data_IF_142573859702
#
_entry.id   IF_142573859702
#
_cell.length_a   1.000
_cell.length_b   1.000
_cell.length_c   1.000
_cell.angle_alpha   90.00
_cell.angle_beta   90.00
_cell.angle_gamma   90.00
#
_symmetry.space_group_name_H-M   'P 1'
#
loop_
_entity.id
_entity.type
_entity.pdbx_description
1 polymer ?
#
# COMPACT_ATOMS: atom_id res chain seq x y z
N UNK A 1 -42.02 14.61 -13.12
CA UNK A 1 -42.18 14.63 -11.71
C UNK A 1 -41.03 15.04 -11.27
N UNK A 2 -40.63 15.65 -10.48
CA UNK A 2 -39.08 15.98 -9.70
C UNK A 2 -39.83 15.63 -8.24
N UNK A 3 -39.10 14.67 -7.69
CA UNK A 3 -39.02 14.33 -6.24
C UNK A 3 -38.76 15.58 -5.41
N UNK A 4 -39.01 15.78 -4.67
CA UNK A 4 -38.64 16.87 -4.08
C UNK A 4 -37.96 16.40 -2.43
N UNK A 5 -36.62 16.73 -2.28
CA UNK A 5 -35.81 16.26 -1.09
C UNK A 5 -36.89 17.31 -0.12
N UNK A 6 -37.00 16.33 0.92
CA UNK A 6 -37.27 16.90 2.63
C UNK A 6 -36.34 17.82 2.88
N UNK A 7 -36.93 19.45 3.37
CA UNK A 7 -36.70 19.66 3.97
C UNK A 7 -36.01 19.82 5.08
N UNK A 8 -35.28 20.00 5.78
CA UNK A 8 -34.73 19.28 7.43
C UNK A 8 -34.31 20.91 8.20
N UNK A 9 -35.25 21.65 8.12
CA UNK A 9 -34.95 23.31 8.59
C UNK A 9 -35.40 22.92 10.44
N UNK A 10 -33.52 23.42 10.13
CA UNK A 10 -33.95 24.37 11.85
C UNK A 10 -33.59 24.17 12.95
N UNK A 11 -32.52 23.09 13.72
CA UNK A 11 -31.73 23.39 15.08
C UNK A 11 -30.79 24.13 14.76
N UNK A 12 -30.85 25.90 15.38
CA UNK A 12 -29.79 26.33 15.49
C UNK A 12 -28.87 25.23 16.19
N UNK A 13 -27.74 24.28 15.78
CA UNK A 13 -26.70 24.00 16.12
C UNK A 13 -25.70 25.62 17.14
N UNK A 14 -26.13 25.52 18.45
CA UNK A 14 -25.37 26.43 18.79
C UNK A 14 -23.63 25.60 17.78
N UNK A 15 -22.73 27.15 18.11
CA UNK A 15 -21.49 27.01 17.74
C UNK A 15 -21.02 26.20 18.67
N UNK A 16 -19.97 25.31 18.22
CA UNK A 16 -19.20 24.52 19.93
C UNK A 16 -18.15 25.75 19.93
N UNK A 17 -18.26 25.90 21.38
CA UNK A 17 -16.82 26.80 21.67
C UNK A 17 -15.90 25.69 21.92
N UNK A 18 -14.91 26.56 21.25
CA UNK A 18 -13.26 25.35 21.38
C UNK A 18 -12.43 26.14 21.56
N UNK A 19 -11.70 25.98 23.00
CA UNK A 19 -10.41 26.63 23.53
C UNK A 19 -9.25 25.49 22.69
N UNK A 20 -7.97 26.73 22.30
CA UNK A 20 -7.01 25.85 21.73
C UNK A 20 -5.82 27.09 22.62
N UNK A 21 -5.03 25.80 23.44
CA UNK A 21 -3.93 26.19 23.80
C UNK A 21 -2.61 25.53 23.39
N UNK A 22 -1.75 26.32 23.19
CA UNK A 22 -0.35 26.09 22.61
C UNK A 22 -0.56 26.18 21.07
N UNK A 23 -0.92 27.28 20.42
CA UNK A 23 -0.76 27.78 18.59
C UNK A 23 0.29 27.58 18.20
N UNK A 24 1.54 26.83 18.73
CA UNK A 24 2.61 26.80 18.20
C UNK A 24 2.56 26.02 16.50
N UNK A 25 3.24 25.63 16.14
CA UNK A 25 3.76 24.61 14.79
C UNK A 25 2.53 23.59 14.62
N UNK A 26 1.62 22.95 15.61
CA UNK A 26 0.29 22.36 15.08
C UNK A 26 -0.54 22.80 15.71
N UNK A 27 -0.86 23.47 16.75
CA UNK A 27 -2.14 24.35 17.40
C UNK A 27 -2.63 25.28 16.30
N UNK A 28 -1.30 26.39 15.78
CA UNK A 28 -1.88 27.26 15.23
C UNK A 28 -2.58 26.74 13.08
N UNK A 29 -2.64 26.23 13.29
CA UNK A 29 -2.96 25.33 11.91
C UNK A 29 -4.17 24.44 12.48
N UNK A 30 -4.50 24.12 13.50
CA UNK A 30 -5.73 23.61 14.41
C UNK A 30 -6.55 24.62 14.68
N UNK A 31 -5.90 25.43 15.26
CA UNK A 31 -7.01 26.48 15.43
C UNK A 31 -7.53 27.26 14.12
N UNK A 32 -6.40 27.45 12.92
CA UNK A 32 -6.86 28.23 12.33
C UNK A 32 -7.78 27.61 11.22
N UNK A 33 -7.99 26.17 11.03
CA UNK A 33 -8.95 25.25 10.33
C UNK A 33 -10.14 25.17 11.72
N UNK A 34 -10.12 25.13 12.81
CA UNK A 34 -11.31 25.54 13.33
C UNK A 34 -12.12 26.93 13.84
N UNK A 35 -11.48 27.85 13.26
CA UNK A 35 -11.87 29.06 12.87
C UNK A 35 -12.49 29.23 11.79
N UNK A 36 -11.80 28.53 10.36
CA UNK A 36 -12.61 28.20 8.97
C UNK A 36 -13.28 27.29 9.15
N UNK A 37 -14.02 26.71 9.96
CA UNK A 37 -14.30 25.39 10.00
C UNK A 37 -15.94 26.09 11.08
N UNK A 38 -15.59 27.44 11.37
CA UNK A 38 -16.99 27.89 12.31
C UNK A 38 -17.18 28.14 13.54
N UNK A 39 -16.06 27.22 13.98
CA UNK A 39 -16.46 27.35 15.63
C UNK A 39 -16.17 28.61 16.29
N UNK A 40 -16.84 28.55 17.41
CA UNK A 40 -16.09 29.98 18.11
C UNK A 40 -14.84 29.58 19.10
N UNK A 41 -13.67 30.33 18.62
CA UNK A 41 -12.50 29.80 19.14
C UNK A 41 -12.02 30.89 20.32
N UNK A 42 -11.26 30.32 21.18
CA UNK A 42 -10.50 30.94 22.22
C UNK A 42 -9.18 30.37 22.31
N UNK A 43 -8.09 31.16 21.87
CA UNK A 43 -6.56 30.70 21.89
C UNK A 43 -5.82 31.38 22.99
N UNK A 44 -4.70 30.40 23.38
CA UNK A 44 -3.68 30.78 24.55
C UNK A 44 -2.12 29.79 24.01
N UNK A 45 -1.23 31.07 24.14
CA UNK A 45 0.23 30.41 24.20
C UNK A 45 1.08 31.45 25.14
N UNK A 46 1.93 31.13 26.02
CA UNK A 46 2.76 31.32 26.71
C UNK A 46 3.60 32.20 25.49
N UNK A 47 3.38 32.22 24.13
CA UNK A 47 4.54 33.64 23.52
C UNK A 47 3.01 33.93 23.09
N UNK A 48 3.05 35.82 23.17
CA UNK A 48 2.27 36.65 23.07
C UNK A 48 2.47 36.81 21.11
N UNK A 49 3.41 36.35 20.41
CA UNK A 49 3.61 36.59 19.10
C UNK A 49 2.44 35.56 18.81
N UNK A 50 2.79 34.16 19.37
CA UNK A 50 1.64 33.38 18.71
C UNK A 50 0.21 33.53 18.84
N UNK A 51 -0.05 34.07 19.68
CA UNK A 51 -1.50 34.30 19.99
C UNK A 51 -1.91 35.48 19.27
N UNK A 52 -0.95 36.50 19.10
CA UNK A 52 -1.30 37.79 18.26
C UNK A 52 -1.56 37.14 16.81
N UNK A 53 -1.38 36.63 16.05
CA UNK A 53 -1.55 35.86 14.71
C UNK A 53 -3.41 35.74 14.45
N UNK A 54 -4.04 35.82 15.68
CA UNK A 54 -5.21 35.39 15.75
C UNK A 54 -6.05 36.32 16.02
N UNK A 55 -5.64 37.36 16.17
CA UNK A 55 -5.99 38.73 15.90
C UNK A 55 -7.83 38.76 15.57
N UNK A 56 -8.67 39.40 15.91
CA UNK A 56 -9.69 39.41 15.42
C UNK A 56 -10.32 38.20 14.78
N UNK A 57 -9.95 37.35 14.80
CA UNK A 57 -10.06 35.75 13.88
C UNK A 57 -10.31 34.69 15.47
N UNK A 58 -9.51 35.21 16.41
CA UNK A 58 -10.39 34.29 17.85
C UNK A 58 -10.55 34.94 18.91
N UNK A 59 -11.39 34.36 19.95
CA UNK A 59 -11.03 35.31 21.11
C UNK A 59 -9.11 34.91 21.41
N UNK A 60 -8.93 36.22 22.20
CA UNK A 60 -7.29 35.47 23.16
C UNK A 60 -7.49 35.71 24.51
N UNK A 61 -6.91 35.10 25.08
CA UNK A 61 -7.05 34.77 26.34
C UNK A 61 -5.90 35.07 27.38
N UNK A 62 -5.90 35.31 28.66
CA UNK A 62 -3.96 35.59 28.99
C UNK A 62 -4.00 34.87 30.18
N UNK A 63 -4.85 33.12 30.06
CA UNK A 63 -4.07 31.88 30.91
C UNK A 63 -5.05 31.14 30.30
N UNK A 64 -4.87 29.69 30.38
CA UNK A 64 -5.76 28.42 29.93
C UNK A 64 -6.67 28.26 30.87
N UNK A 65 -7.22 28.52 31.86
CA UNK A 65 -8.08 28.89 32.46
C UNK A 65 -9.32 29.62 31.62
N UNK A 66 -8.84 31.18 31.84
CA UNK A 66 -9.32 32.02 30.73
C UNK A 66 -10.37 31.52 29.38
N UNK A 67 -9.05 31.04 28.60
CA UNK A 67 -9.29 30.28 27.52
C UNK A 67 -10.60 29.05 27.09
N UNK A 68 -10.12 28.78 28.67
CA UNK A 68 -11.37 27.38 29.12
C UNK A 68 -12.57 27.50 29.46
N UNK A 69 -12.86 28.62 29.98
CA UNK A 69 -14.10 28.37 31.03
C UNK A 69 -15.45 28.78 30.19
N UNK A 70 -15.81 28.63 29.25
CA UNK A 70 -16.81 28.72 28.30
C UNK A 70 -16.91 27.16 27.06
N UNK A 71 -15.72 26.92 27.46
CA UNK A 71 -15.53 25.76 26.33
C UNK A 71 -16.22 24.30 26.22
N UNK A 72 -16.58 23.81 25.16
CA UNK A 72 -17.64 22.69 25.28
C UNK A 72 -16.24 21.80 24.90
N UNK A 73 -15.31 22.14 24.14
CA UNK A 73 -14.25 21.46 24.17
C UNK A 73 -12.38 22.38 24.50
N UNK A 74 -11.18 21.60 24.84
CA UNK A 74 -10.25 22.34 25.07
C UNK A 74 -9.28 21.04 24.08
N UNK A 75 -9.01 22.14 23.00
CA UNK A 75 -7.62 21.47 22.70
C UNK A 75 -6.23 21.42 22.56
N UNK A 76 -5.19 20.78 23.34
CA UNK A 76 -3.73 21.31 23.63
C UNK A 76 -3.20 20.67 23.17
N UNK A 77 -2.24 21.73 22.34
CA UNK A 77 -1.04 21.20 21.48
C UNK A 77 0.35 21.46 22.23
N UNK A 78 0.70 20.96 23.24
CA UNK A 78 2.10 22.23 24.07
C UNK A 78 3.48 21.02 23.59
N UNK A 79 4.21 21.37 23.90
CA UNK A 79 5.53 20.22 24.08
C UNK A 79 6.02 19.62 24.20
N UNK A 80 5.54 19.25 25.96
CA UNK A 80 5.85 18.15 26.75
C UNK A 80 5.06 18.16 27.96
N UNK A 81 5.22 16.85 28.74
CA UNK A 81 4.45 16.48 29.99
C UNK A 81 4.33 17.59 30.86
N UNK A 82 5.45 18.10 31.12
CA UNK A 82 5.23 19.36 32.20
C UNK A 82 4.73 20.50 31.79
N UNK A 83 4.84 21.25 30.51
CA UNK A 83 3.53 21.68 29.91
C UNK A 83 1.76 21.69 29.48
N UNK A 84 1.99 20.39 29.72
CA UNK A 84 0.82 19.46 29.57
C UNK A 84 -0.29 19.63 31.04
N UNK A 85 0.73 19.48 31.94
CA UNK A 85 0.48 19.36 33.50
C UNK A 85 0.16 20.66 34.17
N UNK A 86 0.71 21.67 33.57
CA UNK A 86 0.61 23.09 33.99
C UNK A 86 -0.30 23.28 33.23
N UNK A 87 -1.04 23.67 32.08
CA UNK A 87 -2.17 23.80 31.31
C UNK A 87 -3.26 23.60 31.52
N UNK A 88 -3.23 22.13 32.14
CA UNK A 88 -4.41 21.70 32.72
C UNK A 88 -4.55 21.37 34.07
N UNK A 89 -3.81 20.90 34.88
CA UNK A 89 -3.50 20.90 36.41
C UNK A 89 -3.10 22.19 37.54
N UNK A 90 -2.26 22.87 36.75
CA UNK A 90 -1.69 24.34 37.33
C UNK A 90 -2.61 25.37 38.02
N UNK A 91 -1.72 26.16 38.70
CA UNK A 91 -2.83 27.48 39.06
C UNK A 91 -3.48 27.91 38.32
N UNK A 92 -3.50 28.32 37.16
CA UNK A 92 -4.02 28.84 35.99
C UNK A 92 -4.52 28.14 34.92
N UNK A 93 -4.74 26.60 35.45
CA UNK A 93 -5.05 25.21 34.32
C UNK A 93 -6.22 25.45 34.54
N UNK A 94 -6.47 24.64 33.19
CA UNK A 94 -8.17 24.77 32.83
C UNK A 94 -8.95 23.76 33.27
N UNK A 95 -8.80 22.13 33.87
CA UNK A 95 -9.49 21.61 34.44
C UNK A 95 -10.49 22.17 35.82
N UNK A 96 -10.26 23.18 36.12
CA UNK A 96 -11.10 24.07 37.51
C UNK A 96 -12.24 24.77 36.64
N UNK A 97 -11.76 25.24 35.34
CA UNK A 97 -12.48 26.35 34.45
C UNK A 97 -13.53 25.59 33.25
N UNK A 98 -13.37 24.52 32.89
CA UNK A 98 -14.19 24.17 32.27
C UNK A 98 -15.77 23.59 32.67
N UNK A 99 -16.53 23.44 31.69
CA UNK A 99 -17.85 23.50 32.15
C UNK A 99 -18.01 21.86 32.40
N UNK A 100 -19.08 21.35 32.82
CA UNK A 100 -18.87 19.82 33.55
C UNK A 100 -19.17 19.03 32.52
N UNK A 101 -18.55 18.10 31.77
CA UNK A 101 -18.82 16.89 30.74
C UNK A 101 -18.08 17.84 29.78
N UNK A 102 -17.54 18.91 29.51
CA UNK A 102 -16.71 19.27 28.40
C UNK A 102 -15.76 18.13 27.86
N UNK A 103 -14.87 18.35 26.81
CA UNK A 103 -13.38 17.29 26.45
C UNK A 103 -12.42 18.21 26.22
N UNK A 104 -11.54 17.57 27.14
CA UNK A 104 -10.04 17.56 26.77
C UNK A 104 -9.14 17.28 25.89
N UNK A 105 -9.06 17.34 24.67
CA UNK A 105 -8.41 16.38 23.77
C UNK A 105 -7.01 16.73 23.64
N UNK A 106 -6.28 16.06 23.80
CA UNK A 106 -4.73 16.42 24.37
C UNK A 106 -3.75 15.55 22.72
N UNK A 107 -3.19 16.40 22.09
CA UNK A 107 -2.58 16.57 20.75
C UNK A 107 -1.10 16.28 21.10
N UNK A 108 -0.76 17.08 22.29
CA UNK A 108 0.95 16.98 23.09
C UNK A 108 1.29 15.65 22.61
N UNK A 109 2.27 15.19 21.84
CA UNK A 109 2.73 13.77 22.27
C UNK A 109 3.30 14.10 23.67
N UNK A 110 2.91 13.32 24.67
CA UNK A 110 2.63 13.34 26.25
C UNK A 110 3.20 11.58 26.60
N UNK A 111 3.96 11.07 27.74
CA UNK A 111 3.90 9.97 28.41
C UNK A 111 3.06 10.05 28.52
N UNK A 112 2.54 8.19 29.08
CA UNK A 112 1.16 7.47 29.37
C UNK A 112 0.94 7.91 30.81
N UNK A 113 1.97 7.53 31.64
CA UNK A 113 1.68 8.71 33.02
C UNK A 113 1.09 9.32 33.47
N UNK A 114 1.88 10.50 32.06
CA UNK A 114 1.48 11.71 32.18
C UNK A 114 -0.22 12.16 32.05
N UNK A 115 -0.55 11.22 30.61
CA UNK A 115 -1.84 11.07 30.26
C UNK A 115 -3.20 10.49 31.28
N UNK A 116 -2.18 9.39 32.04
CA UNK A 116 -3.13 8.81 32.99
C UNK A 116 -3.58 9.66 34.28
N UNK A 117 -2.10 10.11 34.69
CA UNK A 117 -2.54 10.83 35.67
C UNK A 117 -3.23 12.43 35.43
N UNK A 118 -3.58 12.93 33.91
CA UNK A 118 -4.32 14.00 33.78
C UNK A 118 -5.84 13.41 33.46
N UNK A 119 -6.01 12.48 32.96
CA UNK A 119 -6.99 11.65 32.64
C UNK A 119 -8.14 11.30 34.39
N UNK A 120 -7.00 10.89 35.31
CA UNK A 120 -8.05 10.95 36.51
C UNK A 120 -8.06 12.14 37.17
N UNK A 121 -7.38 13.19 37.28
CA UNK A 121 -7.57 14.55 37.82
C UNK A 121 -8.51 14.91 36.45
N UNK A 122 -8.92 15.16 35.61
CA UNK A 122 -10.23 15.45 34.78
C UNK A 122 -11.48 14.82 34.96
N UNK A 123 -11.48 13.70 35.41
CA UNK A 123 -12.93 12.73 35.92
C UNK A 123 -12.98 13.80 37.29
N UNK A 124 -12.10 13.76 38.12
CA UNK A 124 -12.29 14.49 39.18
C UNK A 124 -13.28 15.61 38.88
N UNK A 125 -12.58 16.38 38.43
CA UNK A 125 -12.95 17.82 37.69
C UNK A 125 -14.45 17.44 36.90
N UNK A 126 -15.09 16.48 36.86
CA UNK A 126 -16.07 16.58 35.48
C UNK A 126 -15.77 16.62 34.31
N UNK A 127 -14.66 16.47 33.57
CA UNK A 127 -14.15 16.51 32.61
C UNK A 127 -13.77 15.35 31.55
N UNK A 128 -13.97 15.02 30.87
CA UNK A 128 -13.62 13.84 29.70
C UNK A 128 -11.98 14.45 29.01
N UNK A 129 -11.21 13.13 29.04
CA UNK A 129 -9.92 13.24 28.67
C UNK A 129 -9.95 12.65 27.48
N UNK A 130 -9.74 13.33 26.24
CA UNK A 130 -9.49 12.26 24.68
C UNK A 130 -7.81 12.38 24.53
N UNK A 131 -7.09 11.63 24.56
CA UNK A 131 -6.18 11.69 23.53
C UNK A 131 -6.21 11.47 22.19
N UNK A 132 -5.23 12.65 21.38
CA UNK A 132 -5.72 12.46 19.62
C UNK A 132 -4.32 12.21 19.22
N UNK A 133 -3.55 11.60 18.60
CA UNK A 133 -2.26 11.19 18.39
C UNK A 133 -2.80 11.77 16.84
N UNK A 134 -1.43 12.66 16.14
CA UNK A 134 -1.89 13.26 14.81
C UNK A 134 -0.44 13.19 14.19
N UNK A 135 -0.89 13.27 12.71
CA UNK A 135 0.21 13.10 11.94
C UNK A 135 0.07 13.65 10.62
N UNK A 136 1.28 13.97 10.06
CA UNK A 136 1.32 14.90 8.41
C UNK A 136 1.78 16.62 8.88
N UNK A 137 2.20 16.67 9.85
CA UNK A 137 2.86 17.75 10.40
C UNK A 137 2.43 19.33 10.69
N UNK A 138 2.88 20.46 9.96
CA UNK A 138 2.96 21.53 10.23
C UNK A 138 2.13 21.75 8.73
N UNK A 139 2.61 21.60 7.72
CA UNK A 139 1.61 21.77 6.66
C UNK A 139 0.27 20.86 6.50
N UNK A 140 -0.08 19.54 6.72
CA UNK A 140 -1.11 19.28 7.23
C UNK A 140 -2.07 20.01 8.00
N UNK A 141 -1.23 20.84 9.19
CA UNK A 141 -2.32 21.11 10.25
C UNK A 141 -2.97 22.94 9.63
N UNK A 142 -1.91 23.30 8.54
CA UNK A 142 -2.42 24.44 8.37
C UNK A 142 -3.24 24.20 7.16
N UNK A 143 -3.59 23.40 6.55
CA UNK A 143 -4.64 22.65 5.43
C UNK A 143 -5.75 22.19 5.84
N UNK A 144 -5.77 21.81 7.31
CA UNK A 144 -6.95 21.17 8.15
C UNK A 144 -6.90 19.34 7.54
N UNK A 145 -5.64 19.22 7.25
CA UNK A 145 -5.68 17.77 6.48
C UNK A 145 -4.25 17.05 7.62
N UNK A 146 -4.53 16.84 8.89
CA UNK A 146 -3.81 16.03 9.80
C UNK A 146 -4.82 14.50 9.37
N UNK A 147 -3.62 13.78 9.78
CA UNK A 147 -4.40 12.41 10.39
C UNK A 147 -4.55 12.06 11.53
N UNK A 148 -5.51 11.71 11.96
CA UNK A 148 -5.49 11.79 13.64
C UNK A 148 -6.23 10.25 14.38
N UNK A 149 -5.73 10.28 15.03
CA UNK A 149 -5.58 8.85 16.11
C UNK A 149 -6.05 8.87 17.59
N UNK A 150 -7.32 9.09 17.53
CA UNK A 150 -8.56 9.20 18.66
C UNK A 150 -8.06 7.97 19.31
N UNK A 151 -8.22 7.91 21.32
CA UNK A 151 -8.25 7.02 22.12
C UNK A 151 -9.41 7.93 23.24
N UNK A 152 -10.23 6.76 23.58
CA UNK A 152 -11.46 7.62 24.77
C UNK A 152 -12.62 6.48 24.52
N UNK A 153 -13.23 6.75 25.49
CA UNK A 153 -14.33 6.28 25.47
C UNK A 153 -15.64 6.61 24.29
N UNK A 154 -16.54 6.02 23.72
CA UNK A 154 -17.18 6.25 22.97
C UNK A 154 -18.22 7.53 23.09
N UNK A 155 -18.71 7.94 24.18
CA UNK A 155 -19.52 8.86 24.06
C UNK A 155 -18.47 10.29 24.03
N UNK A 156 -16.80 10.60 24.71
CA UNK A 156 -16.20 11.27 25.20
C UNK A 156 -15.91 11.88 23.01
N UNK A 157 -15.63 10.60 22.61
CA UNK A 157 -15.20 10.55 21.40
C UNK A 157 -15.74 11.12 20.00
N UNK A 158 -17.42 10.39 20.66
CA UNK A 158 -18.31 11.39 19.50
C UNK A 158 -18.07 12.82 19.77
N UNK A 159 -18.81 13.31 21.38
CA UNK A 159 -18.75 14.63 21.32
C UNK A 159 -17.50 15.23 20.93
N UNK A 160 -16.51 14.93 20.85
CA UNK A 160 -15.37 15.53 20.50
C UNK A 160 -15.08 15.53 18.76
N UNK A 161 -15.95 14.37 18.40
CA UNK A 161 -15.10 13.89 16.73
C UNK A 161 -15.44 15.29 15.99
N UNK A 162 -16.71 16.00 15.57
CA UNK A 162 -16.63 17.60 14.77
C UNK A 162 -15.45 18.14 15.13
N UNK A 163 -14.95 18.42 16.20
CA UNK A 163 -13.91 18.98 16.31
C UNK A 163 -12.31 18.30 15.69
N UNK A 164 -12.68 17.51 16.24
CA UNK A 164 -11.34 16.36 15.20
C UNK A 164 -11.24 16.64 14.26
N UNK A 165 -12.47 16.65 13.48
CA UNK A 165 -12.63 16.66 11.88
C UNK A 165 -12.45 17.84 11.22
N UNK A 166 -12.76 18.96 11.67
CA UNK A 166 -12.73 20.39 11.27
C UNK A 166 -11.04 20.43 11.19
N UNK A 167 -10.20 20.05 11.61
CA UNK A 167 -8.31 19.81 11.44
C UNK A 167 -7.84 18.80 10.63
N UNK A 168 -8.94 17.39 10.33
CA UNK A 168 -8.28 15.87 9.95
C UNK A 168 -8.92 16.05 8.40
N UNK A 169 -7.83 15.33 7.42
CA UNK A 169 -8.73 14.57 6.24
C UNK A 169 -8.97 13.09 6.51
N UNK A 170 -8.50 12.50 7.45
CA UNK A 170 -8.85 11.25 8.18
C UNK A 170 -8.72 11.38 9.84
N UNK A 171 -10.10 10.65 10.13
CA UNK A 171 -9.81 10.13 11.57
C UNK A 171 -10.17 8.81 12.18
N UNK A 172 -9.30 8.19 12.62
CA UNK A 172 -9.38 7.04 13.22
C UNK A 172 -9.70 6.39 14.68
N UNK A 173 -10.68 6.19 15.20
CA UNK A 173 -10.48 6.05 16.70
C UNK A 173 -10.14 4.53 17.38
N UNK A 174 -9.14 4.38 18.27
CA UNK A 174 -7.88 3.86 18.30
C UNK A 174 -8.60 2.84 19.51
N UNK A 175 -9.70 2.87 19.87
CA UNK A 175 -10.57 2.18 21.05
C UNK A 175 -10.08 3.46 22.60
N UNK A 176 -10.22 2.59 23.63
CA UNK A 176 -10.36 3.04 24.89
C UNK A 176 -8.98 4.02 24.89
N UNK A 177 -9.23 4.63 26.41
CA UNK A 177 -8.37 5.99 26.73
C UNK A 177 -6.82 5.55 26.48
N UNK A 178 -5.79 6.39 25.82
CA UNK A 178 -5.07 6.21 25.80
C UNK A 178 -4.18 5.40 24.37
N UNK A 179 -5.19 4.97 23.75
CA UNK A 179 -4.73 4.24 22.43
C UNK A 179 -4.54 5.30 21.45
N UNK A 180 -4.71 6.39 21.17
CA UNK A 180 -5.04 7.32 20.39
C UNK A 180 -2.88 7.85 20.56
N UNK A 181 -2.83 7.90 21.47
CA UNK A 181 -1.52 8.25 21.70
C UNK A 181 -0.56 7.17 21.76
N UNK A 182 -0.52 5.72 22.35
CA UNK A 182 0.01 4.44 21.88
C UNK A 182 0.18 4.59 20.39
N UNK A 183 -1.06 4.75 19.75
CA UNK A 183 -0.94 4.37 18.26
C UNK A 183 0.26 5.32 17.50
N UNK A 184 0.01 6.80 17.71
CA UNK A 184 1.25 7.65 17.57
C UNK A 184 2.09 7.39 18.04
N UNK A 185 2.77 6.84 18.99
CA UNK A 185 3.87 6.30 19.62
C UNK A 185 4.71 5.22 18.27
N UNK A 186 3.73 4.23 18.04
CA UNK A 186 4.40 3.43 17.46
C UNK A 186 3.90 3.77 15.84
N UNK A 187 3.21 4.70 15.50
CA UNK A 187 3.58 5.50 14.20
C UNK A 187 4.79 5.85 13.91
N UNK A 188 5.22 6.91 14.75
CA UNK A 188 6.65 7.91 15.53
C UNK A 188 7.64 6.74 15.38
N UNK A 189 7.81 5.53 16.11
CA UNK A 189 8.54 4.73 16.23
C UNK A 189 9.34 3.84 15.28
N UNK A 190 8.29 3.27 14.14
CA UNK A 190 8.01 3.02 12.15
C UNK A 190 8.59 4.01 11.47
N UNK A 191 8.45 5.38 11.70
CA UNK A 191 9.07 6.22 10.76
C UNK A 191 10.43 6.70 10.92
N UNK A 192 10.87 6.74 12.64
CA UNK A 192 11.72 7.28 12.39
C UNK A 192 13.03 5.97 12.21
N UNK A 193 12.98 4.48 12.46
CA UNK A 193 13.41 3.45 12.02
C UNK A 193 12.92 3.41 10.77
N UNK A 194 12.31 3.87 9.94
CA UNK A 194 12.51 3.59 7.95
C UNK A 194 13.49 4.80 7.97
N UNK A 195 13.42 5.76 8.43
CA UNK A 195 14.20 7.03 8.24
C UNK A 195 16.02 6.90 8.35
N UNK A 196 15.91 6.00 9.68
CA UNK A 196 17.73 5.42 9.73
C UNK A 196 17.95 4.78 8.19
N UNK A 197 16.99 3.85 8.11
CA UNK A 197 17.18 2.73 7.33
C UNK A 197 17.34 3.44 5.71
N UNK A 198 16.73 4.84 5.76
CA UNK A 198 16.82 5.40 4.28
C UNK A 198 17.75 5.60 4.42
N UNK A 199 18.54 6.64 5.09
CA UNK A 199 19.98 7.29 5.29
C UNK A 199 21.16 6.13 5.32
N UNK A 200 20.78 4.86 5.72
CA UNK A 200 21.62 4.38 5.67
C UNK A 200 21.63 3.61 4.14
N UNK A 201 20.74 3.17 3.45
CA UNK A 201 20.72 3.24 2.19
C UNK A 201 20.76 4.06 1.43
N UNK A 202 21.01 5.44 1.99
CA UNK A 202 21.31 6.66 1.14
C UNK A 202 22.80 6.52 0.91
N UNK A 203 23.59 6.42 2.08
CA UNK A 203 25.04 6.55 2.54
C UNK A 203 25.65 5.22 1.38
N UNK A 204 25.15 3.87 1.87
CA UNK A 204 25.64 3.15 0.44
C UNK A 204 25.27 2.81 -0.43
N UNK A 205 23.96 4.01 -1.31
CA UNK A 205 23.95 3.96 -2.39
C UNK A 205 25.27 4.97 -3.20
N UNK A 206 25.60 6.38 -2.55
CA UNK A 206 26.36 7.19 -2.42
C UNK A 206 27.97 6.72 -2.48
N UNK A 207 28.45 5.38 -1.16
CA UNK A 207 29.86 4.45 -1.44
C UNK A 207 29.79 4.03 -2.81
N UNK A 208 28.66 3.19 -3.02
CA UNK A 208 28.57 2.06 -4.20
C UNK A 208 28.45 3.04 -5.78
N UNK A 209 28.57 4.62 -5.72
CA UNK A 209 28.61 5.24 -6.87
C UNK A 209 27.33 5.25 -7.46
N UNK A 210 26.36 5.14 -6.90
CA UNK A 210 24.39 5.02 -7.21
C UNK A 210 23.79 6.36 -7.35
N UNK A 211 23.64 7.28 -8.10
CA UNK A 211 22.68 8.37 -8.22
C UNK A 211 21.45 8.65 -7.48
N UNK A 212 21.52 8.70 -6.00
CA UNK A 212 20.86 8.88 -4.95
C UNK A 212 18.76 9.17 -5.42
N UNK A 213 19.54 9.97 -6.30
CA UNK A 213 17.69 10.35 -7.06
C UNK A 213 17.24 9.41 -8.20
N UNK A 214 17.83 8.89 -9.18
CA UNK A 214 17.56 7.43 -9.97
C UNK A 214 17.25 6.30 -8.90
N UNK A 215 17.97 6.20 -7.91
CA UNK A 215 17.71 5.50 -6.67
C UNK A 215 15.92 5.27 -6.05
N UNK A 216 16.00 6.52 -5.74
CA UNK A 216 14.45 7.08 -5.04
C UNK A 216 13.42 6.85 -6.58
N UNK A 217 13.81 6.74 -7.66
CA UNK A 217 12.61 7.13 -8.89
C UNK A 217 11.99 5.55 -8.51
N UNK A 218 13.44 4.25 -8.75
CA UNK A 218 12.90 2.76 -7.92
C UNK A 218 12.67 2.73 -7.07
N UNK A 219 13.07 3.04 -5.73
CA UNK A 219 12.04 3.29 -4.78
C UNK A 219 10.20 3.06 -4.98
N UNK A 220 10.21 5.04 -5.17
CA UNK A 220 9.30 4.70 -5.31
C UNK A 220 7.90 4.05 -6.24
N UNK A 221 8.66 3.51 -7.59
CA UNK A 221 7.83 2.86 -8.39
C UNK A 221 8.27 1.12 -7.22
N UNK A 222 8.53 0.82 -7.09
CA UNK A 222 8.30 -0.47 -5.96
C UNK A 222 7.86 -0.24 -4.93
N UNK A 223 7.35 0.87 -4.17
CA UNK A 223 6.56 1.14 -3.17
C UNK A 223 5.67 0.88 -3.92
N UNK A 224 4.94 1.27 -4.82
CA UNK A 224 3.75 1.26 -5.45
C UNK A 224 3.18 0.22 -5.41
N UNK A 225 3.88 -1.26 -5.93
CA UNK A 225 3.85 -2.58 -6.43
C UNK A 225 4.05 -3.38 -5.26
N UNK A 226 4.27 -3.10 -3.57
CA UNK A 226 4.83 -3.84 -2.96
C UNK A 226 4.10 -3.19 -1.34
N UNK A 227 3.63 -1.87 -1.12
CA UNK A 227 2.59 -0.94 -0.24
C UNK A 227 3.99 -0.73 0.47
N UNK A 228 4.76 -1.06 0.21
CA UNK A 228 6.43 -0.16 1.19
C UNK A 228 6.26 -0.37 2.35
N UNK A 229 7.09 0.03 3.45
CA UNK A 229 7.15 -0.24 4.52
C UNK A 229 6.33 -0.01 6.08
N UNK A 230 5.25 0.12 5.10
CA UNK A 230 3.76 0.58 5.97
C UNK A 230 2.62 -0.50 5.86
N UNK A 231 2.78 -1.25 4.49
CA UNK A 231 1.51 -2.40 4.34
C UNK A 231 2.21 -3.52 5.17
N UNK A 232 3.23 -3.92 5.89
CA UNK A 232 3.55 -4.80 6.85
C UNK A 232 2.91 -4.72 7.83
N UNK A 233 2.29 -3.83 8.27
CA UNK A 233 1.26 -3.07 9.67
C UNK A 233 -0.09 -3.81 9.42
N UNK A 234 -0.39 -4.14 7.99
CA UNK A 234 -1.84 -4.28 7.78
C UNK A 234 -2.11 -5.65 6.96
N UNK A 235 -1.01 -6.47 7.49
CA UNK A 235 -0.88 -7.73 6.03
C UNK A 235 -1.02 -8.68 7.12
N UNK A 236 -2.14 -9.38 7.20
CA UNK A 236 -2.27 -10.88 7.89
C UNK A 236 -2.12 -11.93 6.66
N UNK A 237 -1.33 -12.01 6.09
CA UNK A 237 -1.67 -13.18 4.90
C UNK A 237 -0.48 -14.73 5.39
N UNK A 238 -1.36 -15.30 4.84
CA UNK A 238 -1.02 -16.99 5.63
C UNK A 238 0.36 -17.08 5.63
N UNK A 239 0.74 -17.96 6.37
CA UNK A 239 1.84 -18.71 6.36
C UNK A 239 2.91 -18.98 5.13
N UNK A 240 2.22 -20.11 4.66
CA UNK A 240 2.71 -20.66 3.75
C UNK A 240 3.08 -19.21 2.57
N UNK A 241 2.61 -18.38 2.39
CA UNK A 241 2.90 -17.04 1.59
C UNK A 241 4.03 -16.58 1.64
N UNK A 242 4.13 -16.53 3.47
CA UNK A 242 5.15 -15.42 4.20
C UNK A 242 6.52 -16.21 4.12
N UNK A 243 6.70 -17.60 4.21
CA UNK A 243 7.53 -18.56 4.37
C UNK A 243 8.83 -18.39 3.04
N UNK A 244 8.41 -18.63 1.50
CA UNK A 244 8.95 -18.43 0.39
C UNK A 244 9.38 -16.76 0.58
N UNK A 245 8.84 -16.01 0.60
CA UNK A 245 9.15 -14.32 0.66
C UNK A 245 10.13 -13.74 1.57
N UNK A 246 9.68 -14.61 3.42
CA UNK A 246 10.95 -14.19 4.05
C UNK A 246 12.05 -14.90 3.86
N UNK A 247 12.63 -16.19 3.14
CA UNK A 247 14.29 -16.97 2.47
C UNK A 247 14.69 -16.02 1.44
N UNK A 248 14.00 -15.03 0.69
CA UNK A 248 14.44 -14.28 -0.62
C UNK A 248 14.72 -13.12 0.31
N UNK A 249 13.67 -12.56 0.82
CA UNK A 249 14.22 -11.43 1.84
C UNK A 249 15.14 -11.57 2.71
N UNK A 250 15.34 -12.69 3.29
CA UNK A 250 16.71 -12.84 4.93
C UNK A 250 17.84 -12.47 3.73
N UNK A 251 17.86 -13.79 2.23
CA UNK A 251 19.27 -13.65 1.83
C UNK A 251 19.71 -12.19 1.15
N UNK A 252 18.69 -11.16 0.44
CA UNK A 252 18.83 -9.98 0.08
C UNK A 252 19.42 -9.22 1.36
N UNK A 253 18.77 -9.29 2.59
CA UNK A 253 19.29 -8.50 3.76
C UNK A 253 21.00 -9.36 3.94
N UNK A 254 21.22 -10.60 3.88
CA UNK A 254 22.85 -10.71 4.17
C UNK A 254 23.29 -9.80 2.88
N UNK A 255 22.63 -10.39 1.63
CA UNK A 255 23.50 -9.32 0.80
C UNK A 255 24.05 -8.08 0.89
N UNK A 256 22.74 -7.28 1.10
CA UNK A 256 23.08 -6.21 1.47
C UNK A 256 23.76 -5.61 2.56
N UNK A 257 24.17 -6.53 3.76
CA UNK A 257 25.32 -6.49 4.80
C UNK A 257 26.21 -6.17 3.91
N UNK A 258 26.86 -7.44 3.45
CA UNK A 258 28.06 -7.39 3.17
C UNK A 258 28.53 -6.41 1.90
N UNK A 259 27.36 -6.13 0.97
CA UNK A 259 27.85 -5.08 0.47
C UNK A 259 27.92 -3.70 1.16
N UNK A 260 27.49 -3.58 2.20
CA UNK A 260 27.82 -2.20 3.24
C UNK A 260 29.64 -2.57 3.95
N UNK A 261 29.70 -3.64 4.07
CA UNK A 261 31.12 -4.38 4.39
C UNK A 261 32.09 -3.90 3.62
N UNK A 262 31.74 -4.34 2.16
CA UNK A 262 32.79 -3.70 1.13
C UNK A 262 33.09 -2.60 1.16
N UNK A 263 31.81 -1.69 1.08
CA UNK A 263 31.95 0.13 1.00
C UNK A 263 32.31 0.37 2.03
N UNK A 264 32.38 0.13 3.06
CA UNK A 264 32.73 0.56 4.22
C UNK A 264 31.69 1.71 5.06
N UNK A 265 30.04 0.69 4.68
CA UNK A 265 29.01 1.50 5.36
C UNK A 265 28.49 0.87 6.44
N UNK A 266 28.44 1.69 7.70
CA UNK A 266 27.63 1.33 8.79
C UNK A 266 25.95 1.70 8.81
N UNK A 267 25.93 -0.11 9.73
CA UNK A 267 24.31 -0.54 9.06
C UNK A 267 23.79 -1.24 10.47
N UNK A 268 23.54 -0.73 11.19
CA UNK A 268 24.03 -1.31 12.47
C UNK A 268 22.02 -2.13 12.70
N UNK A 269 21.35 -0.83 12.38
CA UNK A 269 19.99 -2.17 12.43
C UNK A 269 19.52 -2.99 11.67
N UNK A 270 20.35 -2.88 10.09
CA UNK A 270 20.51 -4.09 9.45
C UNK A 270 21.21 -5.56 10.16
N UNK A 271 22.35 -5.31 10.68
CA UNK A 271 23.17 -6.20 11.62
C UNK A 271 22.25 -7.16 12.95
N UNK A 272 21.78 -5.68 13.60
CA UNK A 272 20.67 -6.12 14.80
C UNK A 272 19.39 -7.33 14.39
N UNK A 273 19.11 -6.54 12.97
CA UNK A 273 17.67 -7.38 12.80
C UNK A 273 17.98 -8.58 11.72
N UNK A 274 18.72 -8.99 11.34
CA UNK A 274 19.12 -10.11 10.66
C UNK A 274 18.91 -11.45 10.89
N UNK A 275 19.67 -11.64 12.40
CA UNK A 275 19.20 -12.77 13.21
C UNK A 275 17.71 -13.01 13.79
N UNK A 276 16.80 -11.91 13.97
CA UNK A 276 15.53 -12.32 14.05
C UNK A 276 14.55 -11.94 12.63
N UNK A 277 15.26 -11.60 11.38
CA UNK A 277 14.44 -11.46 10.34
C UNK A 277 13.25 -12.07 10.10
N UNK A 278 13.25 -13.24 10.63
CA UNK A 278 11.87 -14.56 10.25
C UNK A 278 11.19 -14.06 11.21
N UNK A 279 10.64 -12.99 12.12
CA UNK A 279 9.89 -12.63 12.93
C UNK A 279 9.46 -11.44 12.42
N UNK A 280 9.91 -10.37 11.06
CA UNK A 280 8.98 -9.69 10.39
C UNK A 280 7.87 -10.50 9.41
N UNK A 281 7.94 -11.77 9.36
CA UNK A 281 7.17 -12.25 8.57
C UNK A 281 6.29 -12.97 9.42
N UNK A 282 6.22 -12.71 10.76
CA UNK A 282 5.56 -14.18 11.70
C UNK A 282 5.71 -15.00 12.03
N UNK A 283 7.04 -15.09 11.47
CA UNK A 283 7.50 -16.86 11.31
C UNK A 283 8.47 -17.37 12.49
N UNK A 284 7.71 -16.97 14.30
CA UNK A 284 8.72 -17.08 15.08
C UNK A 284 9.18 -18.46 15.13
N UNK A 285 8.51 -19.60 15.47
CA UNK A 285 8.63 -20.78 15.26
C UNK A 285 9.61 -21.48 13.81
N UNK A 286 10.06 -21.06 13.27
CA UNK A 286 10.64 -21.14 11.61
C UNK A 286 12.23 -21.10 11.88
N UNK A 287 12.84 -22.00 11.63
CA UNK A 287 14.11 -21.98 11.16
C UNK A 287 14.70 -22.14 9.89
N UNK A 288 15.08 -20.50 9.19
CA UNK A 288 15.37 -19.76 8.06
C UNK A 288 16.51 -20.36 7.51
N UNK A 289 17.42 -21.05 8.28
CA UNK A 289 18.29 -21.41 7.77
C UNK A 289 17.48 -23.25 7.35
N UNK A 290 17.13 -24.13 8.16
CA UNK A 290 16.70 -25.39 7.45
C UNK A 290 15.53 -25.00 6.27
N UNK A 291 14.47 -23.98 6.38
CA UNK A 291 14.34 -23.50 4.95
C UNK A 291 14.54 -22.68 3.78
N UNK A 292 15.88 -22.44 3.64
CA UNK A 292 16.88 -22.08 2.96
C UNK A 292 17.27 -23.18 2.20
N UNK A 293 17.21 -24.59 2.45
CA UNK A 293 17.60 -25.70 2.12
C UNK A 293 16.82 -26.61 1.61
N UNK A 294 15.71 -26.35 1.65
CA UNK A 294 14.48 -26.75 1.20
C UNK A 294 14.11 -26.27 -0.79
N UNK A 295 14.49 -24.87 -0.96
CA UNK A 295 13.89 -24.35 -2.09
C UNK A 295 15.44 -23.99 -3.02
N UNK A 296 15.91 -24.28 -3.53
CA UNK A 296 16.52 -24.26 -4.98
C UNK A 296 16.49 -24.75 -5.87
N UNK A 297 16.15 -24.02 -7.26
CA UNK A 297 17.06 -24.39 -8.30
C UNK A 297 17.69 -23.35 -8.90
N UNK A 298 18.62 -23.82 -9.84
CA UNK A 298 19.79 -23.11 -10.51
C UNK A 298 19.10 -22.04 -11.45
N UNK A 299 19.38 -20.72 -12.08
CA UNK A 299 18.61 -19.79 -12.45
C UNK A 299 19.66 -20.03 -14.10
N UNK A 300 18.24 -20.02 -14.71
CA UNK A 300 18.48 -20.14 -16.64
C UNK A 300 18.39 -18.42 -17.12
N UNK A 301 19.70 -18.23 -18.03
CA UNK A 301 19.15 -16.78 -18.41
C UNK A 301 18.62 -16.63 -19.41
N UNK A 302 18.40 -15.09 -19.37
CA UNK A 302 16.97 -14.67 -19.98
C UNK A 302 17.06 -15.13 -21.69
N UNK A 303 17.91 -15.43 -22.27
CA UNK A 303 17.83 -15.37 -23.94
C UNK A 303 17.45 -17.14 -24.03
N UNK A 304 17.92 -17.79 -22.85
CA UNK A 304 17.38 -18.97 -23.08
C UNK A 304 16.58 -19.53 -22.66
N UNK A 305 15.70 -18.57 -21.37
CA UNK A 305 14.53 -18.38 -20.99
C UNK A 305 13.26 -18.28 -22.23
N UNK A 306 14.11 -16.81 -22.78
CA UNK A 306 13.43 -16.43 -23.76
C UNK A 306 12.89 -17.29 -24.96
N UNK A 307 14.03 -17.99 -25.97
CA UNK A 307 13.65 -18.71 -26.87
C UNK A 307 12.95 -20.20 -26.32
N UNK A 308 13.36 -20.24 -25.35
CA UNK A 308 12.33 -21.72 -24.52
C UNK A 308 10.84 -21.05 -24.42
N UNK A 309 11.02 -20.17 -24.28
CA UNK A 309 9.20 -19.63 -24.18
C UNK A 309 8.53 -19.33 -25.67
N UNK A 310 9.47 -18.73 -26.45
CA UNK A 310 9.15 -18.21 -28.05
C UNK A 310 8.41 -19.40 -28.68
N UNK A 311 9.84 -20.83 -28.38
CA UNK A 311 9.37 -22.11 -29.11
C UNK A 311 8.09 -22.36 -27.96
N UNK A 312 7.81 -22.42 -26.97
CA UNK A 312 6.47 -22.71 -26.36
C UNK A 312 5.49 -22.29 -27.02
N UNK A 313 5.65 -20.59 -27.77
CA UNK A 313 4.01 -19.67 -27.82
C UNK A 313 3.97 -20.30 -29.21
N UNK A 314 5.22 -20.26 -30.19
CA UNK A 314 5.10 -20.60 -31.78
C UNK A 314 5.18 -22.14 -32.47
N UNK A 315 5.23 -23.23 -31.40
CA UNK A 315 5.23 -24.42 -31.56
C UNK A 315 6.42 -24.42 -33.26
N UNK A 316 7.40 -23.88 -33.34
CA UNK A 316 8.08 -23.91 -34.51
C UNK A 316 9.49 -24.05 -33.83
N UNK A 317 10.54 -25.14 -34.14
CA UNK A 317 11.74 -25.34 -34.05
C UNK A 317 12.18 -23.79 -34.51
N UNK A 318 12.52 -22.57 -33.93
CA UNK A 318 13.01 -22.18 -34.70
C UNK A 318 14.59 -21.81 -34.32
N UNK A 319 15.43 -21.94 -35.04
CA UNK A 319 17.20 -22.09 -34.42
C UNK A 319 17.26 -20.55 -35.00
N UNK A 320 17.31 -19.69 -34.32
CA UNK A 320 17.96 -18.46 -34.06
C UNK A 320 19.70 -18.30 -33.54
N UNK A 321 20.78 -19.81 -33.45
CA UNK A 321 21.92 -19.75 -33.00
C UNK A 321 22.71 -18.34 -33.85
N UNK A 322 22.80 -17.33 -32.85
CA UNK A 322 23.65 -16.59 -33.39
C UNK A 322 23.03 -15.30 -34.36
N UNK A 323 21.53 -15.37 -34.62
CA UNK A 323 21.20 -14.49 -35.04
C UNK A 323 21.06 -13.08 -33.97
N UNK A 324 21.25 -11.92 -33.92
CA UNK A 324 21.41 -10.73 -32.81
C UNK A 324 20.90 -9.50 -34.04
N UNK A 325 20.05 -8.83 -33.08
CA UNK A 325 19.43 -7.10 -33.58
C UNK A 325 18.37 -6.78 -32.97
N UNK A 326 18.02 -5.57 -32.95
CA UNK A 326 17.34 -4.85 -31.46
C UNK A 326 16.08 -5.43 -31.61
N UNK A 327 15.33 -5.40 -32.51
CA UNK A 327 14.21 -5.67 -32.99
C UNK A 327 13.89 -7.47 -32.76
N UNK A 328 15.22 -8.42 -32.75
CA UNK A 328 14.81 -9.74 -32.57
C UNK A 328 15.23 -9.75 -30.72
N UNK A 329 16.15 -8.94 -30.14
CA UNK A 329 16.58 -9.12 -28.76
C UNK A 329 14.90 -8.68 -27.99
N UNK A 330 15.05 -7.69 -28.66
CA UNK A 330 13.35 -7.08 -27.55
C UNK A 330 12.07 -8.22 -27.84
N UNK A 331 12.58 -8.73 -28.83
CA UNK A 331 11.35 -9.86 -29.12
C UNK A 331 11.62 -10.96 -27.75
N UNK A 332 12.52 -11.63 -28.11
CA UNK A 332 13.36 -12.79 -27.57
C UNK A 332 13.61 -12.37 -26.18
N UNK A 333 14.35 -11.58 -26.05
CA UNK A 333 14.75 -11.19 -24.17
C UNK A 333 13.76 -11.01 -23.33
N UNK A 334 12.65 -10.01 -24.07
CA UNK A 334 11.86 -8.85 -23.07
C UNK A 334 10.51 -9.66 -23.37
N UNK A 335 9.99 -9.73 -24.55
CA UNK A 335 8.89 -10.29 -24.47
C UNK A 335 8.07 -11.62 -24.36
N UNK A 336 9.43 -12.74 -25.03
CA UNK A 336 9.03 -14.07 -24.36
C UNK A 336 10.02 -14.36 -22.97
N UNK A 337 11.08 -13.58 -22.85
CA UNK A 337 11.89 -14.03 -21.58
C UNK A 337 11.72 -13.34 -20.00
N UNK A 338 10.50 -11.85 -20.45
CA UNK A 338 10.68 -11.63 -19.51
C UNK A 338 8.70 -11.47 -19.07
N UNK A 339 8.05 -10.86 -20.40
CA UNK A 339 6.48 -10.54 -20.39
C UNK A 339 6.20 -11.40 -20.53
N UNK A 340 6.10 -13.11 -21.57
CA UNK A 340 5.37 -14.35 -21.39
C UNK A 340 5.61 -15.06 -20.17
N UNK A 341 6.82 -15.02 -19.59
CA UNK A 341 7.29 -15.85 -18.25
C UNK A 341 7.09 -15.08 -17.05
N UNK A 342 6.40 -13.94 -16.90
CA UNK A 342 5.68 -12.93 -15.87
C UNK A 342 4.68 -14.05 -15.15
N UNK A 343 5.03 -14.35 -13.39
CA UNK A 343 3.60 -14.71 -13.41
C UNK A 343 2.66 -14.29 -12.53
N UNK A 344 1.10 -14.94 -12.82
CA UNK A 344 -0.04 -14.27 -12.50
C UNK A 344 -0.88 -14.64 -14.08
N UNK A 345 0.11 -15.05 -15.29
CA UNK A 345 -0.89 -15.24 -16.22
C UNK A 345 0.19 -16.84 -16.87
N UNK A 346 -1.16 -17.46 -16.85
CA UNK A 346 -0.28 -18.97 -17.61
C UNK A 346 -0.31 -18.74 -19.34
N UNK A 347 0.33 -19.64 -20.29
CA UNK A 347 0.24 -19.43 -21.76
C UNK A 347 -1.05 -19.55 -22.64
N UNK A 348 -1.33 -20.40 -21.96
CA UNK A 348 -3.46 -20.34 -22.41
C UNK A 348 -3.99 -19.28 -22.01
N UNK A 349 -3.98 -18.82 -20.86
CA UNK A 349 -4.51 -17.16 -20.71
C UNK A 349 -4.27 -16.12 -21.50
N UNK A 350 -2.70 -15.95 -21.46
CA UNK A 350 -2.10 -15.49 -22.53
C UNK A 350 -2.48 -15.05 -23.66
N UNK A 351 -2.50 -16.55 -24.28
CA UNK A 351 -2.86 -16.84 -25.50
C UNK A 351 -4.09 -16.50 -26.10
N UNK A 352 -4.97 -16.49 -25.05
CA UNK A 352 -6.73 -16.33 -25.17
C UNK A 352 -6.57 -14.14 -25.52
N UNK A 353 -5.82 -13.67 -24.71
CA UNK A 353 -5.97 -12.32 -25.00
C UNK A 353 -5.40 -12.23 -26.30
N UNK A 354 -4.42 -12.76 -26.28
CA UNK A 354 -3.47 -12.40 -28.01
C UNK A 354 -4.83 -12.64 -28.95
N UNK A 355 -4.91 -13.63 -28.99
CA UNK A 355 -6.09 -13.61 -29.99
C UNK A 355 -7.43 -13.04 -30.12
N UNK A 356 -7.56 -12.84 -29.00
CA UNK A 356 -8.31 -11.12 -29.23
C UNK A 356 -8.28 -10.13 -29.58
N UNK A 357 -6.78 -9.56 -29.07
CA UNK A 357 -6.23 -8.26 -30.09
C UNK A 357 -6.05 -8.42 -31.27
N UNK A 358 -5.59 -10.04 -31.89
CA UNK A 358 -5.20 -9.98 -33.30
C UNK A 358 -6.75 -10.18 -33.97
N UNK A 359 -7.89 -10.39 -33.62
CA UNK A 359 -9.29 -10.87 -34.23
C UNK A 359 -9.65 -9.09 -33.74
N UNK A 360 -9.57 -8.28 -33.25
CA UNK A 360 -9.82 -6.85 -33.31
C UNK A 360 -9.56 -6.02 -34.00
N UNK A 361 -8.54 -6.43 -34.55
CA UNK A 361 -7.16 -5.73 -35.69
C UNK A 361 -7.31 -6.16 -36.90
N UNK A 362 -8.11 -7.46 -36.99
CA UNK A 362 -8.61 -8.26 -38.45
C UNK A 362 -6.93 -8.93 -39.05
N UNK A 363 -6.22 -9.34 -38.04
CA UNK A 363 -4.76 -9.75 -37.97
C UNK A 363 -4.88 -11.33 -38.39
N UNK A 364 -5.34 -11.93 -39.33
CA UNK A 364 -5.80 -13.04 -39.66
C UNK A 364 -4.58 -14.47 -39.78
N UNK A 365 -3.82 -13.65 -40.33
CA UNK A 365 -2.66 -14.67 -40.79
C UNK A 365 -1.88 -14.66 -39.60
N UNK A 366 -1.77 -13.45 -38.65
CA UNK A 366 -1.61 -13.92 -36.99
C UNK A 366 -1.99 -14.92 -36.09
N UNK A 367 -3.33 -14.82 -36.24
CA UNK A 367 -4.62 -15.82 -35.59
C UNK A 367 -4.25 -17.24 -35.98
N UNK A 368 -3.92 -17.96 -37.61
CA UNK A 368 -3.60 -18.79 -38.20
C UNK A 368 -2.84 -19.65 -37.01
N UNK A 369 -1.21 -18.68 -36.61
CA UNK A 369 -0.75 -19.04 -36.25
C UNK A 369 -1.12 -19.33 -34.62
N UNK A 370 -1.28 -18.67 -33.74
CA UNK A 370 -2.23 -18.95 -32.85
C UNK A 370 -2.88 -19.76 -32.46
N UNK A 371 -3.43 -19.93 -33.44
CA UNK A 371 -4.67 -21.08 -33.41
C UNK A 371 -3.55 -22.60 -33.64
N UNK A 372 -2.96 -23.18 -34.70
CA UNK A 372 -2.49 -23.67 -35.40
C UNK A 372 -1.47 -24.52 -33.47
N UNK A 373 -0.59 -23.16 -32.68
CA UNK A 373 0.27 -23.84 -31.46
C UNK A 373 -0.72 -24.11 -30.86
N UNK A 374 -2.30 -23.28 -30.43
CA UNK A 374 -2.68 -23.74 -29.11
C UNK A 374 -2.98 -25.16 -29.37
N UNK A 375 -3.50 -25.49 -30.59
CA UNK A 375 -3.99 -26.95 -30.87
C UNK A 375 -2.80 -28.20 -30.66
N UNK A 376 -1.74 -27.63 -31.08
CA UNK A 376 -0.90 -28.39 -31.66
C UNK A 376 -0.11 -29.10 -30.06
N UNK A 377 -0.16 -28.05 -29.25
CA UNK A 377 -0.15 -28.13 -27.99
C UNK A 377 -1.32 -28.34 -26.79
N UNK A 378 -2.28 -28.73 -27.28
CA UNK A 378 -3.50 -29.47 -26.35
C UNK A 378 -4.12 -27.87 -25.39
N UNK A 379 -3.43 -26.62 -25.54
CA UNK A 379 -4.17 -25.73 -24.70
C UNK A 379 -5.39 -25.28 -24.96
N UNK A 380 -5.85 -25.98 -26.08
CA UNK A 380 -7.31 -25.49 -26.94
C UNK A 380 -7.58 -26.79 -27.57
N UNK A 381 -8.74 -27.00 -27.16
CA UNK A 381 -8.96 -27.78 -28.20
C UNK A 381 -9.64 -27.53 -29.76
N UNK A 382 -10.26 -28.30 -30.88
CA UNK A 382 -10.97 -27.30 -31.96
C UNK A 382 -12.18 -27.24 -31.43
N UNK A 383 -13.18 -27.92 -30.46
CA UNK A 383 -14.54 -27.57 -29.93
C UNK A 383 -14.00 -25.98 -29.06
N UNK A 384 -13.01 -25.79 -28.00
CA UNK A 384 -12.74 -24.88 -27.80
C UNK A 384 -12.31 -23.54 -28.80
N UNK A 385 -11.74 -23.54 -29.86
CA UNK A 385 -11.62 -22.75 -30.93
C UNK A 385 -12.90 -22.06 -31.69
N UNK A 386 -13.84 -23.38 -31.91
CA UNK A 386 -15.14 -22.65 -32.39
C UNK A 386 -15.95 -22.18 -31.54
N UNK A 387 -16.25 -22.22 -30.11
CA UNK A 387 -16.44 -21.69 -29.28
C UNK A 387 -15.48 -20.44 -29.18
N UNK A 388 -14.47 -20.06 -28.67
CA UNK A 388 -13.69 -18.96 -28.86
C UNK A 388 -14.11 -17.70 -30.33
N UNK A 389 -14.51 -18.47 -31.23
CA UNK A 389 -14.73 -17.76 -32.37
C UNK A 389 -15.92 -17.68 -32.60
N UNK A 390 -16.94 -18.41 -32.46
CA UNK A 390 -18.23 -17.93 -31.77
C UNK A 390 -18.80 -16.88 -30.88
N UNK A 391 -17.34 -16.51 -29.83
CA UNK A 391 -17.70 -15.42 -28.33
C UNK A 391 -16.72 -14.31 -29.72
N UNK A 392 -16.01 -14.62 -29.96
CA UNK A 392 -15.60 -13.10 -30.96
C UNK A 392 -16.29 -12.38 -31.51
N UNK A 393 -17.38 -13.47 -32.34
CA UNK A 393 -17.93 -12.60 -33.31
C UNK A 393 -18.91 -11.34 -32.74
N UNK A 394 -19.66 -11.81 -31.66
CA UNK A 394 -20.53 -10.91 -30.88
C UNK A 394 -19.50 -9.58 -30.80
N UNK A 395 -18.31 -9.60 -30.04
CA UNK A 395 -17.47 -8.61 -29.15
C UNK A 395 -16.88 -7.74 -30.43
N UNK A 396 -16.27 -8.18 -31.99
CA UNK A 396 -15.31 -7.93 -32.43
C UNK A 396 -16.46 -7.31 -34.35
N UNK A 397 -17.63 -8.44 -33.81
CA UNK A 397 -18.48 -8.32 -35.33
C UNK A 397 -17.82 -9.74 -36.44
N UNK A 398 -19.28 -9.81 -36.81
CA UNK A 398 -19.27 -11.35 -38.16
C UNK A 398 -17.95 -10.55 -39.38
N UNK A 399 -18.10 -9.35 -39.77
CA UNK A 399 -17.21 -9.36 -40.89
C UNK A 399 -15.38 -9.49 -40.35
N UNK A 400 -14.93 -9.32 -39.03
CA UNK A 400 -13.62 -9.70 -38.79
C UNK A 400 -13.83 -11.07 -38.41
N UNK A 401 -14.96 -11.59 -37.99
CA UNK A 401 -14.84 -13.25 -37.58
C UNK A 401 -15.14 -14.29 -38.82
N UNK A 402 -16.25 -13.84 -39.25
CA UNK A 402 -16.32 -14.87 -40.30
C UNK A 402 -15.57 -15.96 -40.98
N UNK A 403 -14.46 -15.35 -41.52
CA UNK A 403 -13.08 -16.27 -41.80
C UNK A 403 -12.41 -16.93 -41.08
N UNK A 404 -12.30 -16.93 -39.96
CA UNK A 404 -11.96 -17.36 -38.33
C UNK A 404 -12.65 -18.88 -38.35
N UNK A 405 -13.58 -18.75 -38.58
CA UNK A 405 -14.75 -19.83 -38.31
C UNK A 405 -13.77 -20.95 -39.62
N UNK A 406 -13.88 -20.44 -41.13
CA UNK A 406 -13.32 -21.29 -41.81
C UNK A 406 -11.59 -22.11 -41.68
N UNK A 407 -11.55 -21.25 -41.37
CA UNK A 407 -9.61 -21.28 -40.39
C UNK A 407 -9.62 -21.91 -39.77
N UNK A 408 -10.37 -22.24 -38.82
CA UNK A 408 -10.44 -23.61 -37.53
C UNK A 408 -11.10 -24.65 -38.40
N UNK A 409 -11.74 -24.83 -38.86
CA UNK A 409 -12.25 -25.98 -39.55
C UNK A 409 -11.02 -26.56 -40.50
N UNK A 410 -10.48 -26.12 -40.88
CA UNK A 410 -8.84 -26.29 -41.97
C UNK A 410 -7.94 -26.77 -41.39
N UNK A 411 -7.88 -26.22 -39.31
CA UNK A 411 -6.95 -26.50 -38.66
C UNK A 411 -7.61 -28.15 -37.77
N UNK A 412 -8.43 -28.09 -37.78
CA UNK A 412 -9.05 -29.51 -37.16
C UNK A 412 -9.23 -30.07 -37.90
N UNK A 413 -9.55 -30.04 -39.61
CA UNK A 413 -9.64 -31.30 -40.12
C UNK A 413 -7.90 -31.96 -40.46
N UNK A 414 -6.96 -30.87 -39.91
CA UNK A 414 -5.33 -31.07 -40.48
C UNK A 414 -4.94 -31.95 -39.22
N UNK A 415 -5.20 -31.20 -38.43
CA UNK A 415 -4.48 -32.66 -37.06
C UNK A 415 -5.26 -33.73 -36.88
N UNK A 416 -6.77 -34.00 -37.26
CA UNK A 416 -7.56 -35.00 -37.59
C UNK A 416 -6.72 -35.97 -38.80
N UNK A 417 -6.41 -35.55 -39.51
CA UNK A 417 -5.43 -36.21 -40.57
C UNK A 417 -4.28 -36.38 -40.63
N UNK A 418 -4.03 -35.70 -39.26
CA UNK A 418 -2.13 -36.05 -38.36
C UNK A 418 -2.06 -37.26 -37.53
N UNK A 419 -3.37 -37.49 -37.02
CA UNK A 419 -3.42 -37.88 -35.89
C UNK A 419 -3.83 -39.88 -36.43
N UNK A 420 -4.73 -39.58 -37.69
CA UNK A 420 -5.38 -41.06 -38.84
C UNK A 420 -3.76 -41.89 -39.15
N UNK A 421 -2.57 -40.57 -39.28
CA UNK A 421 -1.63 -41.12 -39.71
C UNK A 421 -0.96 -41.92 -38.78
N UNK A 422 -0.43 -40.88 -37.78
CA UNK A 422 0.35 -41.41 -36.64
C UNK A 422 -0.18 -42.98 -36.04
N UNK A 423 -1.79 -43.07 -35.48
CA UNK A 423 -2.03 -44.17 -35.49
C UNK A 423 -2.21 -45.72 -36.69
N UNK A 424 -1.56 -45.29 -38.10
CA UNK A 424 -1.75 -46.08 -38.62
C UNK A 424 -0.38 -46.39 -38.68
N UNK A 425 0.37 -45.58 -37.99
CA UNK A 425 2.31 -46.05 -38.37
C UNK A 425 2.39 -47.00 -37.16
N UNK A 426 1.72 -46.75 -36.07
CA UNK A 426 2.74 -47.03 -34.44
C UNK A 426 1.73 -48.21 -34.02
N UNK A 427 0.71 -49.25 -35.03
CA UNK A 427 0.47 -50.51 -35.30
C UNK A 427 1.20 -51.39 -35.44
N UNK A 428 2.06 -52.23 -34.84
CA UNK A 428 2.79 -53.08 -35.39
C UNK A 428 2.54 -54.54 -35.98
N UNK A 429 1.06 -54.89 -36.01
CA UNK A 429 0.18 -56.01 -36.23
C UNK A 429 0.07 -55.94 -38.07
N UNK A 430 0.71 -54.91 -39.07
CA UNK A 430 0.75 -54.97 -40.20
C UNK A 430 2.07 -56.15 -40.84
N UNK A 431 2.78 -56.21 -40.12
CA UNK A 431 4.19 -57.22 -40.48
C UNK A 431 3.66 -58.59 -39.87
N UNK A 432 2.77 -59.34 -40.69
CA UNK A 432 3.00 -60.48 -40.96
C UNK A 432 2.40 -61.34 -42.06
N UNK A 433 2.70 -61.33 -43.29
CA UNK A 433 2.56 -62.11 -44.32
C UNK A 433 4.00 -62.50 -44.92
N UNK A 434 4.93 -63.68 -44.40
CA UNK A 434 5.95 -64.02 -45.77
C UNK A 434 5.62 -64.58 -47.10
N UNK A 435 5.21 -64.12 -48.03
CA UNK A 435 5.80 -64.91 -48.80
C UNK A 435 6.85 -64.54 -49.72
N UNK A 436 7.92 -65.63 -50.23
CA UNK A 436 7.94 -66.73 -50.47
C UNK A 436 9.35 -67.47 -50.94
#
# INVERSE_FOLDING_TARGET
>A
MVGAAASTTGKACAMAKVAVVGVGMIGSGVAGSLVGGGFDVAVYDVDPAAVEVFRGRAATAATPAEAAADADALVVAVFDDAQARAVLTGPDGAFGALPAGAVVLVLSTIGMATLEDLAKAGAESGVHVVDCGVTGGPGAAARGRLVSMVGGGDEAVARVLPVVEAFSSKVVHMGGSGTGMRAKLIRNHMQYTVWAAADEARRMAEASGIDVAKLREVVVAGDELTGGPTALMAMRPAPEMMRGAAAMAHKDLRASIALADEVGADVPVARLVEPEFHRVFGLEEYDVEEAAAESAPAVEDARTRGLRMMSAVYSLPMSLEGASGPYLDLTVDHLFGEIWTRPGLDIRQRRLLTIGVLAALGKDDLLEIQFSSAMERGELTGDQLREVVVHLAHYVGWPLTSGLGGLVEKLVRKQESADRSAEQSADPSAERRPRS
#
